data_IF_037126052904
#
_entry.id   IF_037126052904
#
_cell.length_a   1.000
_cell.length_b   1.000
_cell.length_c   1.000
_cell.angle_alpha   90.00
_cell.angle_beta   90.00
_cell.angle_gamma   90.00
#
_symmetry.space_group_name_H-M   'P 1'
#
loop_
_entity.id
_entity.type
_entity.pdbx_description
1 polymer ?
#
# COMPACT_ATOMS: atom_id res chain seq x y z
N UNK A 1 -8.14 6.58 4.57
CA UNK A 1 -9.88 5.98 4.90
C UNK A 1 -10.06 6.61 3.75
N UNK A 2 -11.39 6.43 2.71
CA UNK A 2 -12.20 6.43 1.64
C UNK A 2 -11.76 7.83 1.50
N UNK A 3 -11.59 8.68 1.88
CA UNK A 3 -11.07 10.63 1.61
C UNK A 3 -9.62 10.42 0.65
N UNK A 4 -8.62 9.66 1.59
CA UNK A 4 -7.24 9.66 1.77
C UNK A 4 -7.19 8.64 0.47
N UNK A 5 -8.04 7.72 0.11
CA UNK A 5 -7.47 6.95 -1.30
C UNK A 5 -7.89 7.69 -2.25
N UNK A 6 -9.12 8.76 -2.10
CA UNK A 6 -9.07 9.33 -3.47
C UNK A 6 -8.36 10.64 -3.53
N UNK A 7 -7.75 11.20 -2.68
CA UNK A 7 -6.73 11.95 -2.71
C UNK A 7 -5.49 11.51 -3.26
N UNK A 8 -5.67 10.29 -2.96
CA UNK A 8 -3.98 9.68 -3.48
C UNK A 8 -4.53 9.79 -5.85
N UNK A 9 -6.17 8.97 -5.98
CA UNK A 9 -6.19 8.80 -6.88
C UNK A 9 -6.15 10.61 -8.11
N UNK A 10 -6.49 11.45 -6.64
CA UNK A 10 -6.61 12.90 -7.85
C UNK A 10 -4.93 13.22 -7.81
N UNK A 11 -4.23 13.41 -7.13
CA UNK A 11 -2.80 13.06 -7.42
C UNK A 11 -1.85 12.92 -7.78
N UNK A 12 -2.47 11.69 -8.88
CA UNK A 12 -1.26 10.77 -9.32
C UNK A 12 -2.29 9.88 -10.96
N UNK A 13 -3.26 10.05 -10.72
CA UNK A 13 -3.85 9.28 -11.75
C UNK A 13 -5.02 10.42 -12.26
N UNK A 14 -4.51 11.66 -12.18
CA UNK A 14 -5.78 13.14 -12.62
C UNK A 14 -5.62 12.92 -14.46
N UNK A 15 -4.74 12.67 -15.09
CA UNK A 15 -4.66 12.21 -16.58
C UNK A 15 -5.41 11.11 -16.88
N UNK A 16 -5.21 10.18 -16.27
CA UNK A 16 -5.24 8.56 -16.44
C UNK A 16 -6.81 8.73 -17.34
N UNK A 17 -7.09 7.37 -17.82
CA UNK A 17 -8.48 7.43 -18.29
C UNK A 17 -9.18 6.57 -17.17
N UNK A 18 -10.74 6.80 -17.36
CA UNK A 18 -11.50 6.50 -15.95
C UNK A 18 -11.31 5.11 -15.54
N UNK A 19 -11.28 4.52 -15.98
CA UNK A 19 -11.24 2.98 -16.11
C UNK A 19 -9.66 2.43 -14.99
N UNK A 20 -8.71 3.25 -15.48
CA UNK A 20 -7.18 3.14 -15.05
C UNK A 20 -7.48 3.94 -13.39
N UNK A 21 -8.39 4.98 -13.24
CA UNK A 21 -8.71 5.89 -11.98
C UNK A 21 -9.64 5.18 -11.64
N UNK A 22 -10.55 3.80 -11.60
CA UNK A 22 -11.46 3.51 -10.96
C UNK A 22 -10.18 2.00 -10.16
N UNK A 23 -10.04 1.44 -10.99
CA UNK A 23 -8.81 0.32 -11.05
C UNK A 23 -7.96 0.82 -10.13
N UNK A 24 -7.10 1.68 -9.56
CA UNK A 24 -6.63 2.35 -8.93
C UNK A 24 -7.02 2.72 -7.34
N UNK A 25 -8.14 3.78 -7.26
CA UNK A 25 -9.03 3.17 -6.07
C UNK A 25 -9.85 2.00 -5.74
N UNK A 26 -9.89 0.84 -6.67
CA UNK A 26 -9.97 -0.18 -6.35
C UNK A 26 -8.77 -0.95 -5.42
N UNK A 27 -7.82 -0.60 -6.00
CA UNK A 27 -6.76 -1.13 -5.25
C UNK A 27 -5.87 -0.14 -3.93
N UNK A 28 -6.22 0.70 -3.83
CA UNK A 28 -5.74 1.58 -2.69
C UNK A 28 -6.88 1.22 -1.51
N UNK A 29 -8.04 0.37 -2.02
CA UNK A 29 -9.19 -0.05 -0.88
C UNK A 29 -8.63 -1.33 -0.53
N UNK A 30 -8.16 -1.98 -1.12
CA UNK A 30 -7.46 -3.53 -0.63
C UNK A 30 -5.82 -3.56 -0.69
N UNK A 31 -5.24 -1.76 -0.46
CA UNK A 31 -4.51 -2.07 -0.17
C UNK A 31 -3.43 -2.52 1.12
N UNK A 32 -2.69 -3.47 1.60
CA UNK A 32 -2.46 -3.60 3.48
C UNK A 32 -1.66 -2.22 3.71
N UNK A 33 -2.39 -2.30 5.45
CA UNK A 33 -1.49 -1.34 6.33
C UNK A 33 -0.10 -1.89 6.81
N UNK A 34 0.72 -0.73 7.15
CA UNK A 34 2.01 -1.72 7.94
C UNK A 34 1.52 -3.05 8.74
N UNK A 35 0.88 -2.22 9.82
CA UNK A 35 0.41 -3.14 10.68
C UNK A 35 0.26 -4.43 10.28
N UNK A 36 -0.63 -4.38 9.51
CA UNK A 36 -1.67 -5.76 8.82
C UNK A 36 0.02 -6.75 8.03
N UNK A 37 0.73 -6.15 7.21
CA UNK A 37 1.96 -6.86 6.95
C UNK A 37 2.72 -7.03 7.72
N UNK A 38 3.12 -6.84 8.72
CA UNK A 38 3.84 -6.78 9.95
C UNK A 38 3.28 -7.78 10.79
N UNK A 39 1.88 -7.77 10.92
CA UNK A 39 1.03 -9.16 11.71
C UNK A 39 1.34 -10.26 10.48
N UNK A 40 1.14 -10.17 9.12
CA UNK A 40 0.92 -11.77 8.51
C UNK A 40 2.84 -11.78 8.44
N UNK A 41 3.92 -11.23 8.72
CA UNK A 41 5.22 -11.56 8.60
C UNK A 41 5.56 -12.04 9.66
N UNK A 42 5.00 -11.87 10.85
CA UNK A 42 5.27 -12.37 12.23
C UNK A 42 4.35 -13.79 12.16
N UNK A 43 3.30 -14.03 11.86
CA UNK A 43 2.54 -15.24 11.46
C UNK A 43 3.28 -16.03 10.56
N UNK A 44 3.81 -16.09 9.89
CA UNK A 44 5.23 -16.43 8.47
C UNK A 44 6.23 -17.01 9.51
N UNK A 45 6.50 -16.33 10.60
CA UNK A 45 8.31 -16.47 10.93
C UNK A 45 9.23 -15.51 10.57
N UNK A 46 8.84 -14.73 9.57
CA UNK A 46 9.76 -14.13 8.89
C UNK A 46 9.78 -12.56 10.25
N UNK A 47 11.35 -12.65 10.52
CA UNK A 47 11.56 -11.36 11.16
C UNK A 47 12.40 -9.68 9.90
N UNK A 48 11.10 -9.58 9.59
CA UNK A 48 11.46 -8.53 8.20
C UNK A 48 10.82 -7.27 8.90
N UNK A 49 11.53 -6.16 8.90
CA UNK A 49 11.47 -4.68 8.89
C UNK A 49 10.16 -3.93 8.13
N UNK A 50 9.38 -3.57 8.64
CA UNK A 50 8.31 -2.90 7.30
C UNK A 50 8.03 -1.67 7.79
N UNK A 51 8.28 -0.29 6.59
CA UNK A 51 7.81 0.60 7.17
C UNK A 51 7.54 1.54 5.63
N UNK A 52 6.44 2.12 5.58
CA UNK A 52 5.99 3.27 4.78
C UNK A 52 6.76 4.03 4.03
N UNK A 53 6.94 4.23 2.70
CA UNK A 53 7.89 4.93 2.15
C UNK A 53 7.05 5.99 0.79
N UNK A 54 7.29 7.28 1.41
CA UNK A 54 5.85 7.84 1.03
C UNK A 54 4.67 7.96 0.89
N UNK A 55 3.72 8.41 0.46
CA UNK A 55 2.46 8.40 0.25
C UNK A 55 1.35 6.99 -0.07
N UNK A 56 2.13 5.76 -0.66
CA UNK A 56 1.58 4.70 -1.73
C UNK A 56 2.41 3.00 -1.30
N UNK A 57 3.42 3.60 -0.87
CA UNK A 57 4.43 2.18 -0.67
C UNK A 57 4.77 1.95 0.81
N UNK A 58 4.82 0.60 0.27
CA UNK A 58 5.71 0.01 1.70
C UNK A 58 6.96 -0.85 1.41
N UNK A 59 7.99 -0.74 2.04
CA UNK A 59 9.13 -0.97 1.76
C UNK A 59 9.33 -2.41 2.81
N UNK A 60 9.99 -3.10 2.51
CA UNK A 60 10.35 -4.59 3.13
C UNK A 60 11.63 -5.08 2.90
N UNK A 61 12.23 -5.37 4.28
CA UNK A 61 13.65 -5.28 4.40
C UNK A 61 14.31 -6.29 5.07
N UNK A 62 15.27 -7.23 4.89
CA UNK A 62 15.77 -7.74 6.28
C UNK A 62 17.06 -8.89 5.68
N UNK A 63 17.50 -9.56 6.75
CA UNK A 63 18.79 -10.79 6.28
C UNK A 63 18.17 -12.05 6.29
N UNK A 64 18.50 -13.05 5.71
CA UNK A 64 18.11 -14.13 5.96
C UNK A 64 19.56 -14.77 6.59
N UNK A 65 18.99 -15.52 8.08
CA UNK A 65 19.78 -16.15 8.68
C UNK A 65 20.70 -17.24 8.44
#
# INVERSE_FOLDING_TARGET
TPEAAQALVDRYAAGDPDVLRQDFLASLHAAFEVEEVQAQLAAAGLDLHVEAVGDRHLRVWGYLG
#
